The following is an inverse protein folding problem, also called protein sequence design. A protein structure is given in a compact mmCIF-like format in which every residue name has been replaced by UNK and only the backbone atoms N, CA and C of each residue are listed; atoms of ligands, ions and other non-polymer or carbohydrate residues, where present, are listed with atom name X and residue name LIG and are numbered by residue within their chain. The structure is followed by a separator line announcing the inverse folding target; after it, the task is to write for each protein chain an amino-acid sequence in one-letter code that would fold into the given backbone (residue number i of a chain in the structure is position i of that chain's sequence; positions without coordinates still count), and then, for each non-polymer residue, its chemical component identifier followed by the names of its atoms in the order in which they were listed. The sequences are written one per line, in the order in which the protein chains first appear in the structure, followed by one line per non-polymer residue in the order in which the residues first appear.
data_IF_348764402730
#
_entry.id   IF_348764402730
#
_cell.length_a   1.000
_cell.length_b   1.000
_cell.length_c   1.000
_cell.angle_alpha   90.00
_cell.angle_beta   90.00
_cell.angle_gamma   90.00
#
_symmetry.space_group_name_H-M   'P 1'
#
loop_
_entity.id
_entity.type
_entity.pdbx_description
1 polymer ?
#
# COMPACT_ATOMS: atom_id res chain seq x y z
N UNK A 1 26.57 -4.65 8.07
CA UNK A 1 25.62 -4.03 7.83
C UNK A 1 24.60 -3.27 7.12
N UNK A 2 24.65 -4.15 5.84
CA UNK A 2 23.95 -3.09 4.68
C UNK A 2 22.88 -2.23 5.25
N UNK A 3 23.06 -1.22 5.81
CA UNK A 3 22.06 -0.04 5.77
C UNK A 3 21.17 -0.27 4.45
N UNK A 4 20.14 -0.71 4.25
CA UNK A 4 19.57 -0.88 3.37
C UNK A 4 18.32 0.81 3.58
N UNK A 5 18.96 1.51 2.80
CA UNK A 5 17.77 2.91 2.41
C UNK A 5 16.64 2.20 2.42
N UNK A 6 15.91 2.17 3.30
CA UNK A 6 14.30 1.21 3.10
C UNK A 6 13.81 2.75 2.46
N UNK A 7 13.31 2.84 1.23
CA UNK A 7 12.66 4.24 0.57
C UNK A 7 10.88 3.29 1.09
N UNK A 8 10.80 3.73 2.36
CA UNK A 8 9.53 2.64 3.24
C UNK A 8 8.12 3.44 2.36
N UNK A 9 7.52 2.17 2.24
CA UNK A 9 6.22 2.46 1.19
C UNK A 9 5.44 2.62 2.50
N UNK A 10 4.38 3.66 2.75
CA UNK A 10 3.35 3.99 3.54
C UNK A 10 2.57 2.78 3.43
N UNK A 11 2.01 2.16 2.33
CA UNK A 11 1.26 1.28 2.45
C UNK A 11 1.64 0.33 3.23
N UNK A 12 3.04 -0.38 2.71
CA UNK A 12 3.25 -1.31 3.38
C UNK A 12 3.61 -1.49 4.85
N UNK A 13 4.01 0.02 5.65
CA UNK A 13 3.95 0.33 6.73
C UNK A 13 2.68 0.00 7.44
N UNK A 14 1.53 0.56 7.00
CA UNK A 14 0.65 0.63 7.28
C UNK A 14 -0.36 -0.77 7.66
N UNK A 15 -0.28 -1.68 6.12
CA UNK A 15 -0.21 -3.17 5.97
C UNK A 15 0.27 -3.58 7.32
N UNK A 16 1.40 -3.40 7.85
CA UNK A 16 2.11 -4.68 8.82
C UNK A 16 1.40 -4.03 10.27
N UNK A 17 1.72 -2.49 10.38
CA UNK A 17 1.29 -2.18 11.53
C UNK A 17 -0.72 -2.46 12.10
N UNK A 18 -1.31 -3.22 10.81
CA UNK A 18 -2.59 -3.64 10.76
C UNK A 18 -2.82 -5.38 11.13
N UNK A 19 -1.61 -5.86 10.44
CA UNK A 19 -1.61 -6.92 10.24
C UNK A 19 -2.36 -7.65 9.20
N UNK A 20 -2.35 -6.44 8.58
CA UNK A 20 -3.34 -7.32 6.79
C UNK A 20 -2.24 -7.34 5.43
N UNK A 21 -2.30 -8.51 5.29
CA UNK A 21 -1.82 -9.03 4.18
C UNK A 21 -1.89 -8.02 2.65
N UNK A 22 -1.36 -8.33 1.61
CA UNK A 22 -1.45 -8.16 0.58
C UNK A 22 -2.38 -8.88 -0.61
N UNK A 23 -2.69 -9.80 -0.21
CA UNK A 23 -3.77 -10.72 -0.50
C UNK A 23 -5.13 -10.30 -0.37
N UNK A 24 -5.33 -9.84 1.29
CA UNK A 24 -6.44 -8.74 0.95
C UNK A 24 -6.60 -7.77 0.53
N UNK A 25 -5.84 -6.92 0.25
CA UNK A 25 -5.67 -5.21 0.01
C UNK A 25 -5.76 -5.48 -1.74
N UNK A 26 -5.65 -6.93 -2.12
CA UNK A 26 -5.42 -7.15 -4.23
C UNK A 26 -7.06 -7.55 -3.65
N UNK A 27 -7.90 -8.41 -3.15
CA UNK A 27 -9.02 -8.68 -3.11
C UNK A 27 -10.47 -7.65 -2.81
N UNK A 28 -9.79 -6.73 -2.14
CA UNK A 28 -10.78 -5.67 -1.97
C UNK A 28 -10.53 -4.74 -2.78
N UNK A 29 -9.75 -4.55 -3.67
CA UNK A 29 -9.49 -3.15 -4.76
C UNK A 29 -10.05 -4.29 -5.74
N UNK A 30 -10.58 -5.38 -5.76
CA UNK A 30 -10.60 -6.63 -7.17
C UNK A 30 -9.70 -6.06 -8.07
N UNK A 31 -8.37 -6.22 -7.80
CA UNK A 31 -7.29 -6.05 -8.73
C UNK A 31 -6.89 -7.54 -7.79
N UNK A 32 -5.27 -7.75 -8.96
CA UNK A 32 -4.35 -8.77 -8.75
C UNK A 32 -3.21 -9.09 -8.29
N UNK A 33 -2.82 -9.44 -7.30
CA UNK A 33 -1.88 -9.40 -6.29
C UNK A 33 -0.49 -8.91 -6.47
N UNK A 34 -0.54 -9.23 -8.29
CA UNK A 34 0.89 -8.74 -9.05
C UNK A 34 1.03 -7.05 -9.36
N UNK A 35 -0.25 -6.61 -9.32
CA UNK A 35 -0.75 -5.06 -9.14
C UNK A 35 -0.38 -4.50 -7.99
N UNK A 36 -1.34 -5.29 -7.13
CA UNK A 36 -1.09 -4.60 -5.54
C UNK A 36 0.51 -4.49 -5.05
N UNK A 37 0.88 -5.60 -5.15
CA UNK A 37 2.33 -5.67 -5.01
C UNK A 37 3.25 -4.64 -5.99
N UNK A 38 2.81 -4.39 -6.96
CA UNK A 38 3.51 -2.82 -7.49
C UNK A 38 3.66 -1.89 -6.75
N UNK A 39 2.21 -1.43 -6.16
CA UNK A 39 2.44 -0.42 -5.54
C UNK A 39 2.71 -0.15 -4.16
N UNK A 40 3.03 -1.50 -3.44
CA UNK A 40 3.52 -1.72 -2.47
C UNK A 40 4.66 -2.11 -2.55
N UNK A 41 5.72 -2.10 -3.18
CA UNK A 41 7.02 -2.07 -3.60
C UNK A 41 7.21 -0.60 -4.63
N UNK A 42 6.96 0.25 -4.66
CA UNK A 42 6.74 1.48 -5.26
C UNK A 42 7.54 1.15 -6.65
N UNK A 43 7.13 0.41 -7.29
CA UNK A 43 7.48 -0.50 -9.11
C UNK A 43 6.45 0.43 -9.68
N UNK A 44 5.15 0.66 -9.07
CA UNK A 44 4.09 1.47 -10.28
C UNK A 44 3.44 2.39 -8.98
N UNK A 45 3.25 3.84 -9.14
CA UNK A 45 2.48 4.85 -8.44
C UNK A 45 1.11 4.26 -8.66
N UNK A 46 0.25 4.08 -7.60
CA UNK A 46 -1.06 3.75 -7.75
C UNK A 46 -1.55 5.31 -8.27
N UNK A 47 -3.21 4.99 -8.81
CA UNK A 47 -3.80 6.30 -8.97
C UNK A 47 -4.52 7.07 -8.16
N UNK A 48 -5.16 8.12 -7.80
CA UNK A 48 -5.51 8.73 -7.38
C UNK A 48 -6.87 8.22 -6.38
N UNK A 49 -7.44 7.28 -7.23
CA UNK A 49 -8.58 6.95 -6.76
C UNK A 49 -8.26 5.23 -6.47
N UNK A 50 -6.98 5.41 -6.39
CA UNK A 50 -6.94 3.85 -5.45
C UNK A 50 -6.21 4.34 -4.20
N UNK A 51 -5.88 5.59 -3.80
CA UNK A 51 -4.98 5.62 -2.92
C UNK A 51 -6.00 6.14 -1.75
N UNK A 52 -7.22 6.68 -3.11
CA UNK A 52 -8.22 6.98 -1.55
C UNK A 52 -9.24 5.50 -1.35
N UNK A 53 -9.32 4.77 -1.91
CA UNK A 53 -10.15 2.96 -1.73
C UNK A 53 -8.98 3.11 -0.86
N UNK A 54 -7.73 2.53 -0.63
CA UNK A 54 -6.93 1.77 0.10
C UNK A 54 -6.33 2.89 1.42
N UNK A 55 -7.21 3.89 1.59
CA UNK A 55 -7.23 4.88 2.55
C UNK A 55 -8.82 4.33 3.61
N UNK A 56 -9.73 4.43 2.59
CA UNK A 56 -10.72 4.34 3.28
C UNK A 56 -11.38 2.38 3.90
N UNK A 57 -10.36 1.61 3.23
CA UNK A 57 -10.06 0.56 3.18
C UNK A 57 -9.16 0.30 4.71
N UNK A 58 -8.48 0.97 4.65
CA UNK A 58 -7.42 1.17 6.04
C UNK A 58 -8.03 2.27 6.92
N UNK A 59 -8.93 2.85 6.92
CA UNK A 59 -9.55 3.77 7.72
C UNK A 59 -8.79 4.82 8.28
N UNK A 60 -7.68 5.24 7.18
CA UNK A 60 -6.91 6.70 7.35
C UNK A 60 -6.80 7.14 6.12
N UNK A 61 -6.30 8.56 6.38
CA UNK A 61 -6.67 9.72 5.64
C UNK A 61 -5.71 9.50 4.48
N UNK A 62 -5.88 9.90 3.36
CA UNK A 62 -5.47 9.46 2.47
C UNK A 62 -3.92 10.14 2.41
N UNK A 63 -3.97 11.61 3.13
CA UNK A 63 -2.82 12.22 3.19
C UNK A 63 -1.33 11.57 4.04
N UNK A 64 -1.58 10.19 4.67
CA UNK A 64 -0.61 9.63 5.15
C UNK A 64 -0.44 8.74 4.26
N UNK A 65 -0.95 8.56 2.93
CA UNK A 65 -0.55 7.39 1.89
C UNK A 65 0.07 8.18 0.79
N UNK A 66 0.48 9.80 0.66
CA UNK A 66 1.43 10.65 -0.02
C UNK A 66 1.69 11.45 0.52
N UNK A 67 2.56 11.47 1.60
CA UNK A 67 3.06 12.57 2.31
C UNK A 67 4.72 11.85 2.40
#
# INVERSE_FOLDING_TARGET
MKQKKEHSNLIKEHLKKRGITQTWLAKELGMSFSITNAYVCNRKQPNLAIIFKVADLLNISPKELVE
#
